data_IF_835721018300
#
_entry.id   IF_835721018300
#
_cell.length_a   1.000
_cell.length_b   1.000
_cell.length_c   1.000
_cell.angle_alpha   90.00
_cell.angle_beta   90.00
_cell.angle_gamma   90.00
#
_symmetry.space_group_name_H-M   'P 1'
#
loop_
_entity.id
_entity.type
_entity.pdbx_description
1 polymer ?
#
# COMPACT_ATOMS: atom_id res chain seq x y z
N UNK A 1 34.83 21.73 -17.98
CA UNK A 1 34.23 21.04 -18.01
C UNK A 1 34.65 20.69 -16.43
N UNK A 2 33.81 20.11 -15.33
CA UNK A 2 34.03 20.06 -13.72
C UNK A 2 33.40 21.29 -13.35
N UNK A 3 31.56 21.98 -12.51
CA UNK A 3 31.74 22.25 -11.84
C UNK A 3 29.98 22.21 -11.85
N UNK A 4 29.51 21.37 -11.80
CA UNK A 4 27.86 21.08 -11.32
C UNK A 4 27.99 22.51 -9.70
N UNK A 5 28.11 23.49 -9.80
CA UNK A 5 28.25 24.56 -8.61
C UNK A 5 27.05 23.82 -7.82
N UNK A 6 27.11 23.35 -6.55
CA UNK A 6 26.22 23.09 -5.62
C UNK A 6 25.28 23.93 -5.09
N UNK A 7 25.72 25.38 -5.59
CA UNK A 7 24.58 26.42 -5.31
C UNK A 7 23.42 26.17 -6.77
N UNK A 8 24.04 26.13 -8.19
CA UNK A 8 23.09 25.81 -8.76
C UNK A 8 22.47 24.69 -8.98
N UNK A 9 23.09 23.50 -8.21
CA UNK A 9 21.93 22.22 -8.07
C UNK A 9 20.99 22.67 -6.77
N UNK A 10 21.14 23.39 -6.16
CA UNK A 10 20.47 24.02 -5.19
C UNK A 10 18.99 24.47 -5.53
N UNK A 11 19.37 25.45 -6.74
CA UNK A 11 18.48 26.24 -7.80
C UNK A 11 17.58 25.53 -8.48
N UNK A 12 18.43 24.65 -8.93
CA UNK A 12 17.38 23.78 -10.24
C UNK A 12 16.47 22.86 -8.84
N UNK A 13 17.29 21.86 -7.92
CA UNK A 13 16.23 20.87 -7.00
C UNK A 13 15.05 22.21 -6.62
N UNK A 14 15.29 23.32 -5.73
CA UNK A 14 14.03 24.54 -5.71
C UNK A 14 13.31 24.93 -6.70
N UNK A 15 13.55 24.92 -7.86
CA UNK A 15 12.28 24.85 -9.08
C UNK A 15 11.98 23.27 -9.21
N UNK A 16 12.57 22.79 -9.19
CA UNK A 16 11.87 21.01 -9.47
C UNK A 16 10.89 20.76 -8.32
N UNK A 17 11.23 21.29 -6.89
CA UNK A 17 10.23 20.81 -5.97
C UNK A 17 8.87 21.86 -5.80
N UNK A 18 9.31 22.75 -6.73
CA UNK A 18 7.92 24.14 -7.32
C UNK A 18 7.03 23.14 -7.55
N UNK A 19 7.24 22.55 -8.73
CA UNK A 19 6.43 21.86 -9.36
C UNK A 19 5.81 20.53 -9.10
N UNK A 20 6.02 20.48 -7.47
CA UNK A 20 5.41 18.64 -6.68
C UNK A 20 4.22 19.55 -5.93
N UNK A 21 3.26 19.63 -6.96
CA UNK A 21 2.01 19.59 -6.00
C UNK A 21 1.78 18.69 -4.85
N UNK A 22 1.68 19.04 -3.79
CA UNK A 22 1.65 18.20 -2.66
C UNK A 22 -0.23 17.97 -2.46
N UNK A 23 -0.58 16.85 -2.74
CA UNK A 23 -1.92 16.22 -1.75
C UNK A 23 -2.25 17.06 -0.78
N UNK A 24 -3.75 17.67 -0.96
CA UNK A 24 -4.55 17.67 -0.07
C UNK A 24 -4.81 17.10 0.83
N UNK A 25 -4.84 17.73 2.36
CA UNK A 25 -5.51 16.35 3.46
C UNK A 25 -6.63 15.36 2.71
N UNK A 26 -7.72 16.42 2.14
CA UNK A 26 -8.98 15.38 1.71
C UNK A 26 -8.54 14.46 0.44
N UNK A 27 -7.49 14.40 -0.49
CA UNK A 27 -7.13 13.65 -1.54
C UNK A 27 -6.31 12.44 -0.35
N UNK A 28 -5.36 12.14 0.57
CA UNK A 28 -4.65 11.72 1.05
C UNK A 28 -5.79 10.78 1.85
N UNK A 29 -7.06 11.27 2.50
CA UNK A 29 -7.87 10.69 3.29
C UNK A 29 -8.84 9.77 2.22
N UNK A 30 -9.17 10.58 1.15
CA UNK A 30 -9.54 9.37 0.56
C UNK A 30 -9.03 8.58 -0.77
N UNK A 31 -8.07 8.81 -0.54
CA UNK A 31 -6.65 7.64 -1.41
C UNK A 31 -6.61 6.47 -0.10
N UNK A 32 -6.92 6.82 1.34
CA UNK A 32 -6.68 5.93 2.79
C UNK A 32 -7.39 5.48 2.57
N UNK A 33 -8.55 5.59 2.67
CA UNK A 33 -9.89 4.66 2.72
C UNK A 33 -10.49 3.68 1.46
N UNK A 34 -9.57 4.33 0.07
CA UNK A 34 -10.00 3.42 -0.78
C UNK A 34 -9.17 2.36 -0.21
N UNK A 35 -7.86 2.44 -0.05
CA UNK A 35 -7.16 1.07 0.35
C UNK A 35 -7.22 0.59 1.47
N UNK A 36 -7.81 1.14 2.49
CA UNK A 36 -8.53 0.68 3.72
C UNK A 36 -9.63 -0.58 3.06
N UNK A 37 -10.57 0.34 2.44
CA UNK A 37 -11.57 -0.78 1.72
C UNK A 37 -11.29 -2.10 1.34
N UNK A 38 -10.32 -2.19 0.38
CA UNK A 38 -9.58 -3.34 -0.37
C UNK A 38 -9.07 -3.86 1.01
N UNK A 39 -8.37 -3.65 2.16
CA UNK A 39 -7.46 -4.48 2.76
C UNK A 39 -8.65 -5.37 3.54
N UNK A 40 -9.84 -4.75 3.94
CA UNK A 40 -11.18 -4.70 4.55
C UNK A 40 -11.82 -5.92 3.71
N UNK A 41 -12.23 -6.13 2.73
CA UNK A 41 -12.68 -7.25 1.57
C UNK A 41 -11.44 -8.62 1.91
N UNK A 42 -10.11 -7.92 1.40
CA UNK A 42 -8.89 -9.07 1.30
C UNK A 42 -9.59 -9.49 2.77
N UNK A 43 -9.06 -9.01 3.83
CA UNK A 43 -9.03 -9.93 5.21
C UNK A 43 -10.70 -10.79 5.54
N UNK A 44 -11.43 -10.35 5.07
CA UNK A 44 -13.00 -11.19 4.67
C UNK A 44 -12.41 -11.94 3.83
N UNK A 45 -12.12 -12.09 2.92
CA UNK A 45 -11.82 -13.14 2.13
C UNK A 45 -11.27 -14.37 2.53
N UNK A 46 -9.64 -14.18 3.32
CA UNK A 46 -8.47 -14.97 3.49
C UNK A 46 -9.40 -15.73 4.92
N UNK A 47 -9.97 -14.70 5.64
CA UNK A 47 -10.71 -15.85 7.14
C UNK A 47 -11.67 -16.69 6.42
N UNK A 48 -12.19 -16.39 5.40
CA UNK A 48 -13.54 -17.47 5.24
C UNK A 48 -12.75 -18.70 4.63
N UNK A 49 -11.83 -18.03 3.79
CA UNK A 49 -10.83 -19.39 3.11
C UNK A 49 -10.07 -20.13 4.50
N UNK A 50 -9.64 -19.50 5.16
CA UNK A 50 -8.83 -19.67 6.53
C UNK A 50 -9.66 -21.37 7.41
N UNK A 51 -10.87 -20.42 7.03
CA UNK A 51 -12.04 -21.54 8.05
C UNK A 51 -12.39 -22.81 7.13
N UNK A 52 -12.37 -22.53 5.52
CA UNK A 52 -12.81 -23.54 4.82
C UNK A 52 -11.65 -24.59 4.49
N UNK A 53 -10.09 -23.95 4.70
CA UNK A 53 -9.36 -24.50 4.55
C UNK A 53 -9.22 -25.60 5.84
N UNK A 54 -9.53 -24.98 6.95
CA UNK A 54 -9.04 -25.91 8.37
C UNK A 54 -10.36 -26.84 8.59
N UNK A 55 -11.48 -26.57 8.09
CA UNK A 55 -12.60 -27.78 8.18
C UNK A 55 -12.43 -28.88 6.71
N UNK A 56 -11.55 -28.37 5.67
CA UNK A 56 -11.14 -29.24 4.52
C UNK A 56 -10.04 -30.34 5.37
N UNK A 57 -9.19 -29.67 5.77
CA UNK A 57 -7.99 -30.37 6.54
C UNK A 57 -8.01 -31.41 7.72
N UNK A 58 -9.60 -30.89 8.72
CA UNK A 58 -9.95 -31.81 9.84
C UNK A 58 -11.03 -32.76 9.28
N UNK A 59 -11.60 -32.28 8.17
CA UNK A 59 -11.82 -33.76 7.73
C UNK A 59 -11.57 -34.45 7.24
N UNK A 60 -10.18 -34.12 6.14
CA UNK A 60 -9.12 -35.19 5.27
C UNK A 60 -8.75 -35.81 6.40
N UNK A 61 -7.85 -35.31 7.51
CA UNK A 61 -7.31 -35.86 8.85
C UNK A 61 -8.11 -36.60 9.89
N UNK A 62 -9.25 -36.33 9.70
CA UNK A 62 -10.33 -36.98 10.82
C UNK A 62 -10.51 -38.17 10.30
N UNK A 63 -10.45 -38.91 9.33
CA UNK A 63 -10.80 -39.75 8.53
C UNK A 63 -9.72 -40.95 8.93
N UNK A 64 -8.09 -40.36 9.41
CA UNK A 64 -7.25 -41.44 9.51
C UNK A 64 -6.97 -41.22 10.73
N UNK A 65 -7.75 -41.05 11.79
CA UNK A 65 -7.94 -41.75 12.90
C UNK A 65 -8.84 -42.80 13.40
#
# INVERSE_FOLDING_TARGET
>A
MSKSSPIEFARQVRQEVSRVTWPTRKETGITTLFVFVMVVVASVFFLAVDIGLSKLVELILGFGA
#
